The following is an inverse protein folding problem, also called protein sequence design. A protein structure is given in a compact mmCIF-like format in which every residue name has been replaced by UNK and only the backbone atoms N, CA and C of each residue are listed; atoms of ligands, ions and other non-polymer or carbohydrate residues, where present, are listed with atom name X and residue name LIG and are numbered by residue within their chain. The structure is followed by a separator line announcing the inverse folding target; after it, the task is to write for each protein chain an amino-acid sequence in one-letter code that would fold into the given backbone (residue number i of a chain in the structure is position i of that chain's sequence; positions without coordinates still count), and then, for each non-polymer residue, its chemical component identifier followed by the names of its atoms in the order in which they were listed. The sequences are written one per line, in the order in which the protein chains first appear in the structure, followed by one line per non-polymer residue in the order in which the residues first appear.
data_IF_387264995417
#
_entry.id   IF_387264995417
#
_cell.length_a   1.000
_cell.length_b   1.000
_cell.length_c   1.000
_cell.angle_alpha   90.00
_cell.angle_beta   90.00
_cell.angle_gamma   90.00
#
_symmetry.space_group_name_H-M   'P 1'
#
loop_
_entity.id
_entity.type
_entity.pdbx_description
1 polymer ?
#
# COMPACT_ATOMS: atom_id res chain seq x y z
N UNK A 1 12.48 -25.33 0.91
CA UNK A 1 11.21 -25.45 -0.07
C UNK A 1 10.55 -24.96 1.21
N UNK A 2 9.39 -23.38 0.74
CA UNK A 2 8.01 -23.34 1.62
C UNK A 2 7.14 -22.03 0.46
N UNK A 3 6.82 -22.76 -0.42
CA UNK A 3 6.36 -22.16 -1.11
C UNK A 3 4.74 -22.27 -1.16
N UNK A 4 4.22 -21.35 -0.49
CA UNK A 4 2.57 -20.40 -0.45
C UNK A 4 2.66 -19.27 -0.46
N UNK A 5 3.38 -18.54 -0.79
CA UNK A 5 3.60 -17.18 -0.96
C UNK A 5 2.74 -16.08 -1.99
N UNK A 6 2.61 -15.20 -2.26
CA UNK A 6 1.94 -14.42 -3.16
C UNK A 6 3.24 -14.15 -4.28
N UNK A 7 2.78 -14.28 -5.67
CA UNK A 7 3.70 -13.85 -6.51
C UNK A 7 3.40 -12.50 -7.28
N UNK A 8 3.76 -11.65 -7.49
CA UNK A 8 3.22 -10.38 -8.49
C UNK A 8 4.28 -10.11 -9.74
N UNK A 9 3.23 -9.45 -10.98
CA UNK A 9 4.77 -8.50 -11.58
C UNK A 9 4.64 -7.42 -11.38
N UNK A 10 5.75 -6.63 -11.27
CA UNK A 10 6.32 -5.11 -10.91
C UNK A 10 6.12 -4.26 -11.64
N UNK A 11 5.08 -3.33 -12.45
CA UNK A 11 5.49 -2.54 -12.98
C UNK A 11 6.33 -2.01 -13.62
N UNK A 12 6.05 -1.83 -15.04
CA UNK A 12 7.49 -0.81 -15.46
C UNK A 12 7.94 0.24 -15.14
N UNK A 13 9.23 0.62 -14.99
CA UNK A 13 9.60 2.13 -14.29
C UNK A 13 10.27 2.03 -13.00
N UNK A 14 9.36 1.08 -12.30
CA UNK A 14 9.82 0.83 -10.73
C UNK A 14 11.13 0.50 -10.49
N UNK A 15 12.01 0.75 -9.04
CA UNK A 15 12.80 0.02 -8.89
C UNK A 15 13.11 -0.51 -8.35
N UNK A 16 13.07 -2.25 -7.76
CA UNK A 16 13.27 -2.52 -6.51
C UNK A 16 14.08 -2.35 -6.07
N UNK A 17 13.96 -2.28 -4.75
CA UNK A 17 14.83 -2.13 -3.50
C UNK A 17 15.60 -3.21 -2.64
N UNK A 18 16.39 -2.97 -1.85
CA UNK A 18 16.66 -4.55 -0.32
C UNK A 18 15.50 -3.71 0.43
N UNK A 19 14.66 -5.00 1.14
CA UNK A 19 13.64 -4.62 1.32
C UNK A 19 14.47 -3.67 3.01
N UNK A 20 13.88 -2.52 3.26
CA UNK A 20 14.79 -1.50 4.35
C UNK A 20 14.46 -2.73 6.02
N UNK A 21 13.58 -3.76 6.63
CA UNK A 21 13.27 -4.24 7.31
C UNK A 21 12.57 -5.86 7.43
N UNK A 22 12.87 -6.31 8.16
CA UNK A 22 12.37 -8.11 8.29
C UNK A 22 10.92 -8.38 8.28
N UNK A 23 9.87 -7.04 8.50
CA UNK A 23 8.62 -7.23 8.02
C UNK A 23 8.06 -6.23 6.20
N UNK A 24 9.33 -6.28 5.59
CA UNK A 24 9.28 -5.75 4.56
C UNK A 24 9.63 -6.80 3.08
N UNK A 25 8.28 -7.43 2.66
CA UNK A 25 8.64 -8.70 1.95
C UNK A 25 9.39 -8.02 0.48
N UNK A 26 9.04 -6.89 0.07
CA UNK A 26 9.68 -6.18 -1.28
C UNK A 26 9.35 -4.45 -0.88
N UNK A 27 9.94 -4.16 -1.12
CA UNK A 27 9.93 -2.67 -1.53
C UNK A 27 10.50 -2.09 -2.91
N UNK A 28 9.73 -1.07 -3.00
CA UNK A 28 9.84 -0.41 -4.65
C UNK A 28 9.81 1.27 -4.78
N UNK A 29 11.46 1.58 -5.88
CA UNK A 29 11.01 3.09 -5.82
C UNK A 29 10.26 3.58 -7.19
N UNK A 30 9.52 4.56 -6.96
CA UNK A 30 8.85 4.68 -7.95
C UNK A 30 9.16 6.29 -8.51
N UNK A 31 9.45 6.70 -9.50
CA UNK A 31 10.20 8.17 -9.79
C UNK A 31 8.85 8.83 -9.91
N UNK A 32 8.26 10.43 -9.93
CA UNK A 32 7.52 10.77 -10.82
C UNK A 32 7.57 12.29 -10.64
N UNK A 33 7.35 13.44 -11.58
CA UNK A 33 7.86 14.68 -11.38
C UNK A 33 7.06 15.29 -10.19
N UNK A 34 6.61 14.59 -9.19
CA UNK A 34 5.78 15.42 -7.72
C UNK A 34 7.45 15.19 -6.88
N UNK A 35 7.85 14.12 -7.14
CA UNK A 35 8.79 13.30 -6.23
C UNK A 35 9.00 11.99 -5.91
N UNK A 36 9.95 11.14 -5.54
CA UNK A 36 10.17 9.99 -5.58
C UNK A 36 8.45 9.77 -4.62
N UNK A 37 8.03 8.69 -4.68
CA UNK A 37 7.24 7.85 -3.79
C UNK A 37 7.76 6.41 -4.11
N UNK A 38 7.58 5.77 -2.56
CA UNK A 38 7.57 4.30 -2.46
C UNK A 38 6.54 3.45 -2.02
N UNK A 39 6.97 2.20 -3.12
CA UNK A 39 5.28 1.09 -2.47
C UNK A 39 6.34 0.09 -1.98
N UNK A 40 5.35 -0.71 -0.33
CA UNK A 40 5.93 -1.77 0.18
C UNK A 40 5.44 -2.89 0.72
N UNK A 41 5.45 -4.10 0.00
CA UNK A 41 4.84 -5.23 0.40
C UNK A 41 5.24 -5.80 1.62
N UNK A 42 4.27 -5.63 2.74
CA UNK A 42 4.24 -6.10 3.54
C UNK A 42 3.61 -7.26 3.69
N UNK A 43 4.39 -8.45 4.52
CA UNK A 43 3.98 -9.74 5.37
C UNK A 43 3.89 -10.25 6.42
N UNK A 44 3.20 -10.32 7.28
CA UNK A 44 3.35 -10.73 8.90
C UNK A 44 3.04 -12.22 9.13
N UNK A 45 2.91 -12.93 8.44
CA UNK A 45 2.51 -14.41 8.52
C UNK A 45 1.07 -15.16 9.12
N UNK A 46 0.63 -16.37 8.87
CA UNK A 46 -0.54 -16.48 9.42
C UNK A 46 -1.05 -15.75 11.10
N UNK A 47 -2.32 -15.62 10.91
CA UNK A 47 -2.79 -14.51 12.35
C UNK A 47 -2.22 -13.16 12.27
N UNK A 48 -1.82 -12.43 11.83
CA UNK A 48 -1.04 -11.56 11.96
C UNK A 48 -1.22 -10.59 10.77
N UNK A 49 -1.12 -9.47 10.97
CA UNK A 49 -1.39 -8.18 10.80
C UNK A 49 -3.11 -7.53 11.14
N UNK A 50 -3.68 -8.22 11.41
CA UNK A 50 -5.06 -7.59 11.46
C UNK A 50 -5.64 -7.93 10.45
N UNK A 51 -7.58 -7.37 10.59
CA UNK A 51 -8.03 -7.50 9.49
C UNK A 51 -7.98 -6.41 8.44
N UNK A 52 -8.63 -6.44 7.68
CA UNK A 52 -8.82 -5.57 6.18
C UNK A 52 -9.48 -4.30 6.86
N UNK A 53 -10.51 -4.15 7.32
CA UNK A 53 -11.29 -3.12 7.73
C UNK A 53 -10.20 -2.28 8.63
N UNK A 54 -9.73 -2.69 10.01
CA UNK A 54 -8.81 -2.39 10.86
C UNK A 54 -7.62 -1.32 10.28
N UNK A 55 -6.78 -1.99 9.12
CA UNK A 55 -5.87 -1.72 8.20
C UNK A 55 -6.52 -0.37 7.28
N UNK A 56 -7.32 -0.33 6.71
CA UNK A 56 -8.26 0.79 6.14
C UNK A 56 -8.13 2.00 7.16
N UNK A 57 -8.92 1.52 8.26
CA UNK A 57 -8.55 2.88 9.35
C UNK A 57 -7.55 3.38 9.46
N UNK A 58 -6.71 2.32 9.76
CA UNK A 58 -5.06 2.88 10.20
C UNK A 58 -4.79 3.52 9.32
N UNK A 59 -5.02 3.31 7.99
CA UNK A 59 -3.87 4.24 6.79
C UNK A 59 -4.93 4.89 6.74
N UNK A 60 -6.11 5.32 6.72
CA UNK A 60 -7.15 6.73 6.29
C UNK A 60 -6.42 7.45 8.10
N UNK A 61 -6.20 6.93 8.68
CA UNK A 61 -5.56 8.16 10.14
C UNK A 61 -4.73 8.37 9.68
N UNK A 62 -3.56 8.18 8.43
CA UNK A 62 -2.28 9.00 9.05
C UNK A 62 -2.68 9.84 7.69
N UNK A 63 -3.36 10.41 7.21
CA UNK A 63 -3.89 10.82 6.38
C UNK A 63 -5.07 12.17 7.06
N UNK A 64 -4.62 13.79 7.34
CA UNK A 64 -5.40 14.75 7.43
C UNK A 64 -5.47 15.45 6.17
N UNK A 65 -6.85 16.44 6.15
CA UNK A 65 -7.17 17.99 5.49
C UNK A 65 -6.00 18.69 5.74
N UNK A 66 -5.60 19.62 4.70
CA UNK A 66 -5.06 21.06 5.02
C UNK A 66 -5.29 21.49 6.27
N UNK A 67 -6.51 22.06 6.57
CA UNK A 67 -6.90 22.06 7.82
C UNK A 67 -6.93 21.57 9.18
N UNK A 68 -6.19 20.21 9.15
CA UNK A 68 -5.55 19.58 10.23
C UNK A 68 -7.17 18.39 10.31
N UNK A 69 -7.98 18.47 9.86
CA UNK A 69 -9.11 17.81 10.35
C UNK A 69 -8.88 16.53 9.57
N UNK A 70 -9.86 15.04 10.49
CA UNK A 70 -9.91 14.05 9.26
C UNK A 70 -9.71 14.03 7.74
N UNK A 71 -9.36 12.96 7.37
CA UNK A 71 -9.86 13.37 5.45
C UNK A 71 -11.18 12.45 5.22
N UNK A 72 -11.84 11.79 6.21
CA UNK A 72 -13.24 11.36 6.17
C UNK A 72 -13.67 11.25 4.63
N UNK A 73 -14.22 11.51 3.92
CA UNK A 73 -15.11 10.85 2.65
C UNK A 73 -13.92 10.87 1.73
N UNK A 74 -12.57 11.50 1.44
CA UNK A 74 -11.52 11.17 1.21
C UNK A 74 -10.75 9.90 0.69
N UNK A 75 -11.52 8.96 1.35
CA UNK A 75 -11.14 7.61 0.99
C UNK A 75 -12.01 6.39 0.10
N UNK A 76 -11.11 6.32 -0.83
CA UNK A 76 -11.90 5.49 -1.59
C UNK A 76 -11.52 3.82 -1.58
N UNK A 77 -12.86 2.72 -1.15
CA UNK A 77 -12.17 1.58 -1.23
C UNK A 77 -13.16 0.75 -2.01
N UNK A 78 -12.30 -0.18 -2.70
CA UNK A 78 -13.22 -0.72 -3.66
C UNK A 78 -12.53 -2.53 -3.40
N UNK A 79 -13.91 -3.73 -3.60
CA UNK A 79 -13.26 -5.04 -3.65
C UNK A 79 -12.98 -5.31 -4.96
N UNK A 80 -12.23 -6.04 -5.29
CA UNK A 80 -12.06 -6.63 -6.29
C UNK A 80 -11.76 -8.32 -6.14
N UNK A 81 -11.75 -9.28 -6.99
CA UNK A 81 -10.78 -10.46 -7.11
C UNK A 81 -9.89 -10.77 -7.82
N UNK A 82 -9.19 -11.29 -7.96
CA UNK A 82 -7.75 -11.58 -8.73
C UNK A 82 -7.88 -13.13 -8.47
N UNK A 83 -8.34 -14.15 -9.75
CA UNK A 83 -8.65 -15.06 -9.51
C UNK A 83 -9.48 -15.58 -8.33
N UNK A 84 -8.45 -16.42 -7.70
CA UNK A 84 -10.09 -17.03 -5.84
C UNK A 84 -8.74 -16.20 -5.09
N UNK A 85 -8.49 -14.53 -5.11
CA UNK A 85 -7.62 -14.11 -3.72
C UNK A 85 -8.81 -12.90 -4.03
N UNK A 86 -9.72 -12.70 -2.84
CA UNK A 86 -10.10 -11.33 -2.37
C UNK A 86 -9.15 -10.27 -2.23
N UNK A 87 -9.04 -8.79 -2.96
CA UNK A 87 -8.80 -7.99 -3.00
C UNK A 87 -9.28 -7.00 -2.60
N UNK A 88 -9.02 -5.67 -1.15
CA UNK A 88 -9.43 -4.36 -0.96
C UNK A 88 -8.65 -3.14 -1.44
N UNK A 89 -8.76 -2.78 -2.69
CA UNK A 89 -8.42 -1.77 -2.98
C UNK A 89 -8.62 -0.30 -2.12
N UNK A 90 -7.67 0.02 -1.63
CA UNK A 90 -7.86 1.68 -0.83
C UNK A 90 -6.75 2.79 -1.56
N UNK A 91 -7.72 3.76 -1.17
CA UNK A 91 -6.65 4.99 -1.99
C UNK A 91 -7.69 6.78 -1.22
N UNK A 92 -6.67 6.82 -0.57
CA UNK A 92 -6.63 8.29 0.62
C UNK A 92 -5.50 9.20 -0.28
N UNK A 93 -5.89 10.55 -0.09
CA UNK A 93 -5.39 12.18 -0.24
C UNK A 93 -5.51 12.97 0.66
N UNK A 94 -4.50 13.30 0.67
CA UNK A 94 -4.46 14.34 2.01
C UNK A 94 -3.03 14.65 2.38
N UNK A 95 -2.88 15.51 3.77
CA UNK A 95 -1.36 15.54 4.21
C UNK A 95 -1.05 14.67 4.53
N UNK A 96 -0.20 13.67 4.53
CA UNK A 96 0.35 12.83 5.11
C UNK A 96 0.90 13.14 6.68
N UNK A 97 0.70 12.90 7.52
CA UNK A 97 1.03 12.47 9.20
C UNK A 97 2.03 11.44 9.84
N UNK A 98 2.04 10.44 8.67
CA UNK A 98 3.00 8.78 9.14
C UNK A 98 3.12 8.53 10.28
N UNK A 99 3.53 7.69 10.90
CA UNK A 99 3.19 6.50 11.89
C UNK A 99 2.58 5.20 11.48
N UNK A 100 3.47 4.33 10.95
CA UNK A 100 3.83 3.00 11.15
C UNK A 100 3.74 2.50 12.56
N UNK A 101 3.12 2.26 12.95
CA UNK A 101 2.83 1.90 14.77
C UNK A 101 3.62 3.52 15.79
N UNK A 102 3.49 2.88 16.78
CA UNK A 102 4.39 3.54 18.08
C UNK A 102 5.50 5.03 18.20
N UNK A 103 5.82 4.59 16.33
CA UNK A 103 6.95 5.49 16.33
C UNK A 103 6.36 6.94 16.18
N UNK A 104 7.41 8.07 16.07
CA UNK A 104 7.11 9.31 15.88
C UNK A 104 6.69 9.69 14.33
N UNK A 105 5.68 10.74 14.68
CA UNK A 105 4.99 10.96 13.03
C UNK A 105 5.77 12.09 12.50
N UNK A 106 6.52 11.84 11.14
CA UNK A 106 7.30 12.52 10.40
C UNK A 106 6.71 13.83 10.25
N UNK A 107 7.25 14.59 9.78
CA UNK A 107 6.70 16.39 9.55
C UNK A 107 5.58 16.16 8.38
N UNK A 108 4.62 17.23 8.62
CA UNK A 108 3.37 16.48 7.58
C UNK A 108 3.43 17.03 6.27
N UNK A 109 3.34 16.05 5.25
CA UNK A 109 3.51 15.80 4.15
C UNK A 109 2.78 16.30 2.96
N UNK A 110 2.06 17.48 2.40
CA UNK A 110 0.64 17.95 1.82
C UNK A 110 0.49 17.07 0.69
N UNK A 111 -0.16 17.04 0.10
CA UNK A 111 -0.60 16.87 -0.98
C UNK A 111 -0.12 15.42 -1.76
N UNK A 112 0.06 14.35 -0.55
CA UNK A 112 0.33 13.16 -0.51
C UNK A 112 -0.60 12.14 -0.88
N UNK A 113 -0.46 11.12 -1.29
CA UNK A 113 -1.58 9.75 -1.71
C UNK A 113 -1.08 8.37 -1.00
N UNK A 114 -2.49 7.79 -1.02
CA UNK A 114 -1.91 6.11 -0.63
C UNK A 114 -2.60 5.85 -1.61
N UNK A 115 -1.97 4.85 -1.93
CA UNK A 115 -2.54 3.45 -2.95
C UNK A 115 -2.24 2.49 -2.37
N UNK A 116 -3.48 1.55 -1.76
CA UNK A 116 -3.33 0.73 -1.01
C UNK A 116 -3.83 -0.35 -1.38
N UNK A 117 -3.50 -1.94 -1.44
CA UNK A 117 -4.10 -3.52 -1.57
C UNK A 117 -4.34 -4.10 -0.26
N UNK A 118 -5.50 -5.07 0.12
CA UNK A 118 -5.20 -6.07 1.30
C UNK A 118 -5.59 -7.15 0.19
N UNK A 119 -4.66 -7.93 0.32
CA UNK A 119 -4.80 -9.30 -0.45
C UNK A 119 -5.33 -10.30 0.48
N UNK A 120 -6.15 -11.26 0.18
CA UNK A 120 -6.02 -12.18 1.79
C UNK A 120 -5.99 -13.61 0.58
N UNK A 121 -4.51 -13.55 0.70
CA UNK A 121 -3.38 -15.00 0.41
C UNK A 121 -3.93 -16.29 1.04
N UNK A 122 -3.30 -17.36 0.63
CA UNK A 122 -3.78 -18.19 0.92
C UNK A 122 -3.25 -19.27 2.39
N UNK A 123 -2.45 -18.21 2.78
CA UNK A 123 -2.11 -18.44 4.46
C UNK A 123 -1.90 -17.10 5.30
N UNK A 124 -1.97 -16.04 4.74
CA UNK A 124 -2.52 -14.67 5.49
C UNK A 124 -2.72 -13.21 4.65
N UNK A 125 -3.09 -12.24 5.43
CA UNK A 125 -3.15 -11.38 4.40
C UNK A 125 -1.43 -10.83 3.72
N UNK A 126 -1.63 -10.19 2.76
CA UNK A 126 -0.30 -9.30 2.05
C UNK A 126 -1.29 -7.94 1.59
N UNK A 127 -0.31 -7.04 2.22
CA UNK A 127 -0.29 -5.35 2.44
C UNK A 127 0.45 -4.38 1.59
N UNK A 128 -0.19 -4.24 0.09
CA UNK A 128 0.47 -3.71 -1.03
C UNK A 128 0.07 -2.24 -0.27
N UNK A 129 1.45 -1.50 0.01
CA UNK A 129 1.09 0.29 0.44
C UNK A 129 2.08 0.97 -0.70
N UNK A 130 1.57 1.72 -1.53
CA UNK A 130 2.09 3.11 -2.23
C UNK A 130 2.09 4.12 -1.35
N UNK A 131 3.33 4.66 -1.20
CA UNK A 131 2.94 6.27 -0.57
C UNK A 131 3.49 7.45 -1.44
N UNK A 132 3.42 8.62 -1.06
CA UNK A 132 3.84 9.43 -2.03
C UNK A 132 3.40 10.64 -2.45
N UNK A 133 4.22 11.71 -3.16
CA UNK A 133 3.63 13.11 -3.41
C UNK A 133 2.00 12.32 -4.70
N UNK A 134 1.06 12.88 -4.60
CA UNK A 134 -0.17 12.38 -4.99
C UNK A 134 -0.20 12.93 -6.83
N UNK A 135 1.07 13.75 -7.72
CA UNK A 135 1.09 14.08 -8.75
C UNK A 135 2.00 12.99 -9.31
N UNK A 136 3.02 11.73 -8.60
CA UNK A 136 3.80 11.19 -9.35
C UNK A 136 2.62 9.89 -8.71
N UNK A 137 1.73 9.45 -7.79
CA UNK A 137 1.24 8.13 -7.60
C UNK A 137 -0.03 8.25 -8.41
N UNK A 138 -0.54 9.52 -8.46
CA UNK A 138 -2.33 10.00 -9.56
C UNK A 138 -1.44 9.05 -11.05
N UNK A 139 -0.53 9.67 -11.73
CA UNK A 139 0.34 8.75 -12.95
C UNK A 139 0.28 7.17 -12.74
N UNK A 140 0.79 6.90 -11.92
CA UNK A 140 1.11 5.78 -11.31
C UNK A 140 -0.32 4.40 -10.73
N UNK A 141 -1.23 4.96 -10.46
CA UNK A 141 -2.45 4.92 -10.53
C UNK A 141 -2.77 3.24 -11.12
N UNK A 142 -2.90 3.56 -12.44
CA UNK A 142 -3.02 1.89 -13.62
C UNK A 142 -1.79 0.91 -12.96
N UNK A 143 -0.62 1.72 -12.90
CA UNK A 143 0.31 1.14 -12.84
C UNK A 143 0.58 -0.07 -11.23
N UNK A 144 0.01 0.41 -10.45
CA UNK A 144 0.00 0.00 -8.89
C UNK A 144 -1.40 -1.13 -9.08
N UNK A 145 -2.88 -1.13 -10.15
CA UNK A 145 -3.49 -1.76 -9.60
C UNK A 145 -3.49 -2.89 -11.02
N UNK A 146 -2.34 -2.78 -12.35
CA UNK A 146 -1.67 -4.08 -12.62
C UNK A 146 -1.13 -4.69 -12.12
N UNK A 147 0.00 -3.97 -11.23
CA UNK A 147 0.45 -5.04 -10.14
C UNK A 147 0.12 -5.89 -8.66
N UNK A 148 -1.35 -5.34 -8.19
CA UNK A 148 -2.47 -6.12 -7.67
C UNK A 148 -2.71 -7.24 -8.98
N UNK A 149 -3.58 -6.75 -10.11
CA UNK A 149 -4.46 -7.82 -10.83
C UNK A 149 -3.25 -8.53 -11.08
N UNK A 150 -2.08 -8.93 -11.15
CA UNK A 150 -1.21 -9.63 -11.91
C UNK A 150 -0.70 -10.84 -10.27
N UNK A 151 -1.20 -10.67 -9.06
CA UNK A 151 -1.15 -11.31 -8.06
C UNK A 151 -1.59 -12.59 -8.26
N UNK A 152 -0.46 -13.94 -8.22
CA UNK A 152 -0.95 -15.11 -8.38
C UNK A 152 -0.19 -16.26 -6.59
N UNK A 153 -1.10 -16.93 -6.67
CA UNK A 153 -0.27 -17.95 -5.58
C UNK A 153 1.35 -18.31 -6.19
N UNK A 154 2.61 -18.50 -5.45
CA UNK A 154 3.85 -19.03 -5.60
C UNK A 154 3.43 -20.18 -5.38
N UNK A 155 4.25 -21.13 -6.70
CA UNK A 155 3.58 -22.06 -6.50
C UNK A 155 5.06 -23.03 -5.77
#
# INVERSE_FOLDING_TARGET
MGARGLTWAVPSGWTSEPPSSAMRRAQYRITGAGGPAECVVFYFGPGQGGDTRANVARWVGQFQRPDGTPVGEAVTTREIKVGDIPVTLVEVTGTYVGGMGSGPAGAPQPNHMLLGAIAEGPDARWFFRATGPQATLEKERQGFERMIRSIKRGG
#
